data_IF_263823350915
#
_entry.id   IF_263823350915
#
_cell.length_a   1.000
_cell.length_b   1.000
_cell.length_c   1.000
_cell.angle_alpha   90.00
_cell.angle_beta   90.00
_cell.angle_gamma   90.00
#
_symmetry.space_group_name_H-M   'P 1'
#
loop_
_entity.id
_entity.type
_entity.pdbx_description
1 polymer ?
#
# COMPACT_ATOMS: atom_id res chain seq x y z
N UNK A 1 -14.51 -2.22 -11.44
CA UNK A 1 -13.97 -3.54 -12.58
C UNK A 1 -15.00 -3.88 -13.30
N UNK A 2 -14.52 -4.16 -14.25
CA UNK A 2 -15.56 -4.93 -14.90
C UNK A 2 -16.68 -4.37 -15.19
N UNK A 3 -16.90 -3.42 -15.30
CA UNK A 3 -18.36 -2.18 -14.86
C UNK A 3 -19.02 -2.29 -13.43
N UNK A 4 -18.40 -3.16 -12.99
CA UNK A 4 -18.85 -3.17 -11.33
C UNK A 4 -18.35 -2.02 -10.27
N UNK A 5 -18.82 -1.29 -9.36
CA UNK A 5 -18.11 -0.64 -8.17
C UNK A 5 -17.65 -1.53 -7.55
N UNK A 6 -16.48 -1.21 -6.94
CA UNK A 6 -15.93 -1.67 -6.06
C UNK A 6 -15.29 -0.72 -5.44
N UNK A 7 -15.49 -1.46 -3.93
CA UNK A 7 -14.46 -0.84 -2.41
C UNK A 7 -13.14 -1.58 -1.89
N UNK A 8 -12.46 -0.96 -1.34
CA UNK A 8 -11.57 -1.27 -0.08
C UNK A 8 -12.63 -1.66 1.13
N UNK A 9 -11.69 -2.56 1.98
CA UNK A 9 -11.90 -3.40 2.65
C UNK A 9 -11.71 -2.08 4.16
N UNK A 10 -13.08 -2.17 5.02
CA UNK A 10 -12.79 -1.46 6.33
C UNK A 10 -12.16 -1.82 7.22
N UNK A 11 -10.43 -1.96 6.95
CA UNK A 11 -9.54 -2.31 7.90
C UNK A 11 -8.91 -1.10 8.98
N UNK A 12 -9.06 -0.71 9.89
CA UNK A 12 -8.47 0.24 11.10
C UNK A 12 -7.33 -0.24 11.57
N UNK A 13 -7.50 -1.53 11.97
CA UNK A 13 -6.71 -2.01 12.94
C UNK A 13 -5.23 -2.83 12.10
N UNK A 14 -3.81 -2.62 12.42
CA UNK A 14 -2.87 -2.81 11.90
C UNK A 14 -3.16 -4.57 12.11
N UNK A 15 -2.94 -4.94 13.00
CA UNK A 15 -3.16 -6.16 13.98
C UNK A 15 -4.14 -7.20 12.82
N UNK A 16 -5.07 -6.68 12.58
CA UNK A 16 -6.06 -7.39 11.19
C UNK A 16 -6.03 -7.29 10.15
N UNK A 17 -4.98 -6.58 9.99
CA UNK A 17 -4.80 -6.11 8.36
C UNK A 17 -4.04 -7.11 7.59
N UNK A 18 -4.34 -7.21 5.53
CA UNK A 18 -3.42 -8.04 5.12
C UNK A 18 -2.45 -7.29 4.60
N UNK A 19 -1.06 -7.60 4.72
CA UNK A 19 -0.34 -6.72 3.92
C UNK A 19 0.36 -7.42 2.64
N UNK A 20 0.60 -6.71 1.48
CA UNK A 20 1.25 -6.91 0.46
C UNK A 20 2.33 -6.11 0.26
N UNK A 21 4.01 -6.88 0.26
CA UNK A 21 4.88 -5.53 -0.38
C UNK A 21 5.76 -6.68 -1.25
N UNK A 22 6.55 -5.60 -2.20
CA UNK A 22 7.67 -5.85 -2.52
C UNK A 22 8.91 -6.89 -1.89
N UNK A 23 9.58 -7.81 -2.82
CA UNK A 23 10.38 -8.46 -2.56
C UNK A 23 11.52 -7.81 -1.37
N UNK A 24 11.52 -8.43 0.09
CA UNK A 24 12.67 -7.70 1.15
C UNK A 24 13.80 -6.72 0.51
N UNK A 25 14.51 -7.73 -0.57
CA UNK A 25 16.02 -7.10 -0.79
C UNK A 25 15.60 -5.63 -1.74
N UNK A 26 14.54 -5.47 -2.26
CA UNK A 26 14.21 -4.34 -2.89
C UNK A 26 14.07 -3.02 -2.16
N UNK A 27 14.09 -3.55 -0.60
CA UNK A 27 14.02 -2.68 0.44
C UNK A 27 15.22 -1.79 1.14
N UNK A 28 15.78 -2.24 0.82
CA UNK A 28 17.26 -2.24 1.22
C UNK A 28 17.21 -2.02 2.79
N UNK A 29 17.72 -1.06 2.62
CA UNK A 29 17.85 -0.16 4.36
C UNK A 29 16.67 0.35 5.14
N UNK A 30 15.50 -0.09 4.66
CA UNK A 30 14.59 0.12 5.32
C UNK A 30 13.80 -1.23 5.74
N UNK A 31 14.78 -2.11 5.69
CA UNK A 31 14.21 -3.83 5.83
C UNK A 31 13.53 -3.81 7.25
N UNK A 32 14.21 -3.09 8.48
CA UNK A 32 13.52 -3.15 9.42
C UNK A 32 12.26 -2.72 9.96
N UNK A 33 11.67 -1.50 8.87
CA UNK A 33 10.69 -1.33 8.94
C UNK A 33 9.45 -2.17 8.72
N UNK A 34 9.66 -3.00 7.70
CA UNK A 34 9.03 -4.02 6.95
C UNK A 34 8.76 -5.20 7.97
N UNK A 35 10.14 -5.75 8.03
CA UNK A 35 9.79 -6.38 9.77
C UNK A 35 8.74 -6.00 10.81
N UNK A 36 9.06 -4.73 10.91
CA UNK A 36 8.12 -4.57 12.05
C UNK A 36 6.35 -4.61 11.74
N UNK A 37 5.94 -3.96 10.39
CA UNK A 37 4.87 -3.87 9.71
C UNK A 37 4.59 -5.52 9.99
N UNK A 38 5.11 -6.06 9.28
CA UNK A 38 5.03 -7.93 9.05
C UNK A 38 4.80 -8.25 10.90
N UNK A 39 5.32 -8.29 11.86
CA UNK A 39 4.90 -8.47 13.06
C UNK A 39 3.26 -7.76 13.37
N UNK A 40 3.09 -6.77 12.73
CA UNK A 40 2.05 -6.12 13.17
C UNK A 40 0.83 -6.42 12.43
N UNK A 41 1.49 -7.06 11.86
CA UNK A 41 -0.04 -7.40 10.60
C UNK A 41 -0.78 -8.63 10.95
N UNK A 42 -1.65 -8.86 10.68
CA UNK A 42 -1.96 -10.67 10.32
C UNK A 42 -1.63 -11.44 9.74
N UNK A 43 -1.42 -11.13 8.12
CA UNK A 43 -0.89 -11.52 7.07
C UNK A 43 0.18 -10.76 5.87
N UNK A 44 0.48 -11.58 5.22
CA UNK A 44 1.39 -10.86 4.20
C UNK A 44 1.60 -12.04 2.86
N UNK A 45 1.49 -11.23 2.15
CA UNK A 45 2.08 -11.68 0.73
C UNK A 45 3.25 -10.84 0.15
N UNK A 46 3.98 -11.24 -0.82
CA UNK A 46 5.32 -11.07 -1.41
C UNK A 46 4.98 -11.00 -3.15
N UNK A 47 5.68 -9.50 -3.75
CA UNK A 47 5.57 -9.86 -5.46
C UNK A 47 4.44 -9.69 -5.94
N UNK A 48 3.45 -9.32 -5.22
CA UNK A 48 2.31 -9.01 -5.93
C UNK A 48 1.86 -7.96 -7.44
N UNK A 49 2.97 -7.01 -7.39
CA UNK A 49 2.74 -5.95 -8.16
C UNK A 49 1.50 -5.11 -8.33
N UNK A 50 1.46 -4.98 -9.70
CA UNK A 50 -0.35 -4.44 -9.72
C UNK A 50 -1.80 -5.62 -9.52
N UNK A 51 -0.92 -6.51 -9.81
CA UNK A 51 -1.86 -7.14 -9.19
C UNK A 51 -2.72 -7.08 -7.29
N UNK A 52 -1.54 -7.16 -6.75
CA UNK A 52 -1.68 -6.64 -5.43
C UNK A 52 -2.58 -5.27 -4.85
N UNK A 53 -2.42 -4.02 -5.96
CA UNK A 53 -3.13 -2.81 -6.05
C UNK A 53 -4.79 -3.49 -6.13
N UNK A 54 -4.85 -3.88 -7.49
CA UNK A 54 -6.35 -4.73 -7.92
C UNK A 54 -6.70 -5.23 -6.62
N UNK A 55 -5.92 -6.52 -5.97
CA UNK A 55 -6.72 -6.89 -4.66
C UNK A 55 -6.99 -5.61 -3.94
N UNK A 56 -5.92 -5.43 -3.71
CA UNK A 56 -6.86 -3.67 -2.25
C UNK A 56 -7.81 -2.97 -2.80
N UNK A 57 -8.26 -2.79 -4.45
CA UNK A 57 -9.35 -1.94 -4.52
C UNK A 57 -10.77 -3.05 -4.46
N UNK A 58 -9.95 -4.08 -4.23
CA UNK A 58 -11.43 -5.55 -4.18
C UNK A 58 -11.73 -5.64 -3.26
N UNK A 59 -10.80 -5.17 -1.95
CA UNK A 59 -10.99 -5.80 -0.87
C UNK A 59 -10.95 -6.93 0.10
N UNK A 60 -9.68 -7.57 -0.88
CA UNK A 60 -8.92 -8.44 -0.40
C UNK A 60 -7.54 -8.35 -0.01
N UNK A 61 -6.78 -7.22 -0.23
CA UNK A 61 -6.06 -6.58 1.11
C UNK A 61 -6.14 -5.85 1.34
N UNK A 62 -5.36 -5.19 2.33
CA UNK A 62 -5.83 -3.82 3.36
C UNK A 62 -4.63 -2.75 2.91
N UNK A 63 -3.10 -3.33 2.62
CA UNK A 63 -2.19 -2.18 2.64
C UNK A 63 -0.88 -3.09 1.82
N UNK A 64 -0.67 -2.16 0.68
CA UNK A 64 0.16 -2.70 -0.40
C UNK A 64 1.51 -1.26 -0.09
N UNK A 65 2.45 -2.06 -0.41
CA UNK A 65 4.46 -1.53 0.45
C UNK A 65 5.04 -1.81 -1.26
N UNK A 66 5.51 -0.41 -1.67
CA UNK A 66 6.91 -1.00 -2.41
C UNK A 66 7.71 0.14 -2.30
N UNK A 67 8.93 -0.08 -2.78
CA UNK A 67 10.19 0.85 -2.77
C UNK A 67 10.87 0.96 -3.93
N UNK A 68 9.90 0.17 -5.17
CA UNK A 68 10.99 0.12 -6.65
C UNK A 68 9.65 0.43 -7.30
N UNK A 69 8.79 1.32 -7.61
CA UNK A 69 7.66 1.70 -8.63
C UNK A 69 8.03 2.50 -9.25
N UNK A 70 8.20 2.53 -10.66
CA UNK A 70 8.23 3.82 -11.52
C UNK A 70 7.10 4.55 -11.70
N UNK A 71 6.97 6.24 -11.90
CA UNK A 71 6.05 6.89 -12.23
C UNK A 71 4.69 6.24 -13.16
N UNK A 72 5.24 5.32 -14.25
CA UNK A 72 4.16 5.01 -15.05
C UNK A 72 3.92 4.08 -14.07
N UNK A 73 4.07 2.96 -13.26
CA UNK A 73 3.07 2.17 -12.67
C UNK A 73 2.47 2.40 -11.24
N UNK A 74 3.05 3.81 -10.99
CA UNK A 74 2.22 4.33 -9.92
C UNK A 74 1.21 5.44 -9.94
N UNK A 75 1.30 6.56 -10.77
CA UNK A 75 0.47 7.62 -11.32
C UNK A 75 -1.12 6.80 -11.89
N UNK A 76 -0.77 5.92 -12.30
CA UNK A 76 -2.07 5.37 -12.72
C UNK A 76 -3.09 4.20 -11.87
N UNK A 77 -2.01 4.44 -10.98
CA UNK A 77 -3.25 3.28 -9.56
C UNK A 77 -3.65 4.82 -8.63
N UNK A 78 -3.82 5.99 -8.57
CA UNK A 78 -4.18 6.63 -7.70
C UNK A 78 -5.41 6.79 -7.78
N UNK A 79 -5.94 6.97 -9.25
CA UNK A 79 -7.34 7.49 -9.07
C UNK A 79 -7.85 5.80 -8.81
N UNK A 80 -7.56 4.68 -9.52
CA UNK A 80 -8.31 3.68 -9.06
C UNK A 80 -8.03 3.15 -7.30
N UNK A 81 -7.21 3.45 -6.69
CA UNK A 81 -7.53 3.34 -5.36
C UNK A 81 -8.03 4.14 -4.36
N UNK A 82 -7.98 5.81 -4.46
CA UNK A 82 -9.11 6.60 -4.07
C UNK A 82 -10.52 6.53 -4.44
N UNK A 83 -10.88 6.31 -5.80
CA UNK A 83 -11.86 6.00 -6.51
C UNK A 83 -12.92 5.09 -5.99
N UNK A 84 -11.73 3.53 -5.47
CA UNK A 84 -12.39 2.76 -4.18
C UNK A 84 -12.63 2.69 -3.02
N UNK A 85 -12.33 3.67 -2.45
CA UNK A 85 -12.23 4.68 -1.24
C UNK A 85 -11.29 4.70 -0.44
N UNK A 86 -10.07 4.07 -0.66
CA UNK A 86 -8.41 3.95 -0.32
C UNK A 86 -7.61 5.26 -0.62
N UNK A 87 -6.26 5.33 -0.25
CA UNK A 87 -5.74 6.05 -0.13
C UNK A 87 -4.14 5.65 -0.56
N UNK A 88 -3.57 6.42 -1.28
CA UNK A 88 -2.08 6.07 -2.02
C UNK A 88 -1.78 7.75 -2.05
N UNK A 89 0.14 6.95 -1.31
CA UNK A 89 0.80 8.31 -0.93
C UNK A 89 2.32 7.88 -1.00
N UNK A 90 3.25 8.92 -1.02
CA UNK A 90 4.80 8.06 -0.33
C UNK A 90 4.88 8.04 0.92
N UNK A 91 6.04 7.78 1.01
CA UNK A 91 5.98 7.01 2.41
C UNK A 91 6.13 7.88 3.89
N UNK A 92 6.55 9.22 2.86
CA UNK A 92 6.09 10.92 3.91
C UNK A 92 4.71 11.04 3.72
N UNK A 93 3.69 10.47 3.09
CA UNK A 93 2.52 10.95 3.23
C UNK A 93 1.90 12.03 2.71
N UNK A 94 2.86 12.20 1.54
CA UNK A 94 2.78 13.43 0.18
C UNK A 94 2.43 12.94 -1.03
N UNK A 95 1.20 13.07 -1.52
CA UNK A 95 0.81 12.88 -2.72
C UNK A 95 1.24 12.43 -3.76
N UNK A 96 1.19 11.60 -4.21
CA UNK A 96 2.21 11.27 -5.64
C UNK A 96 1.85 12.22 -7.03
N UNK A 97 3.20 12.25 -7.13
CA UNK A 97 3.21 12.59 -8.69
C UNK A 97 4.72 12.77 -9.44
N UNK A 98 5.05 12.51 -10.81
CA UNK A 98 6.04 11.97 -11.45
C UNK A 98 7.23 12.29 -10.91
N UNK A 99 7.02 13.33 -9.39
CA UNK A 99 8.52 13.51 -8.95
C UNK A 99 8.56 12.64 -7.38
N UNK A 100 7.73 12.04 -7.25
CA UNK A 100 7.65 11.21 -5.85
C UNK A 100 8.53 10.01 -5.55
N UNK A 101 9.44 9.77 -6.63
CA UNK A 101 10.36 8.79 -6.18
C UNK A 101 9.72 7.57 -6.34
N UNK A 102 10.17 6.56 -5.34
CA UNK A 102 9.61 4.68 -6.17
C UNK A 102 9.43 4.11 -4.57
N UNK A 103 9.19 4.69 -3.52
CA UNK A 103 8.45 4.27 -2.51
C UNK A 103 7.17 4.79 -2.64
N UNK A 104 6.09 3.68 -2.23
CA UNK A 104 4.78 3.93 -2.11
C UNK A 104 4.17 3.29 -1.18
N UNK A 105 3.17 3.85 -0.96
CA UNK A 105 2.34 2.80 0.28
C UNK A 105 0.86 3.30 -0.15
N UNK A 106 0.00 2.02 -0.26
CA UNK A 106 -1.44 2.46 -0.39
C UNK A 106 -2.11 1.91 0.81
N UNK A 107 -3.41 2.04 1.55
CA UNK A 107 -4.11 1.81 2.10
C UNK A 107 -5.58 1.58 2.13
N UNK A 108 -6.51 0.62 2.86
CA UNK A 108 -7.70 0.50 2.20
C UNK A 108 -8.52 1.59 2.99
N UNK A 109 -8.16 1.85 3.92
CA UNK A 109 -9.12 3.20 4.46
C UNK A 109 -7.71 4.34 5.00
N UNK A 110 -8.21 5.73 5.01
CA UNK A 110 -7.24 6.53 5.63
C UNK A 110 -7.23 6.37 6.82
N UNK A 111 -7.52 6.26 8.06
CA UNK A 111 -7.30 5.50 9.32
C UNK A 111 -5.74 4.69 9.64
N UNK A 112 -6.30 3.60 8.64
CA UNK A 112 -4.92 2.68 8.63
C UNK A 112 -3.89 3.42 7.78
N UNK A 113 -3.94 3.84 6.86
CA UNK A 113 -2.90 4.54 6.00
C UNK A 113 -2.12 5.26 7.28
N UNK A 114 -2.71 6.42 7.93
CA UNK A 114 -1.97 6.98 9.23
C UNK A 114 -1.12 6.55 9.95
N UNK A 115 -1.59 5.14 10.06
CA UNK A 115 -0.96 3.93 11.27
C UNK A 115 0.10 3.64 10.62
N UNK A 116 0.28 3.21 8.91
CA UNK A 116 1.38 2.42 8.39
C UNK A 116 2.27 3.82 8.79
N UNK A 117 2.08 4.97 7.99
CA UNK A 117 3.02 6.29 7.72
C UNK A 117 3.67 6.21 9.25
N UNK A 118 2.75 5.99 9.90
CA UNK A 118 3.56 6.53 11.22
C UNK A 118 4.79 5.52 11.55
N UNK A 119 4.61 3.93 11.02
CA UNK A 119 5.84 2.74 11.25
C UNK A 119 7.02 3.44 10.20
N UNK A 120 6.17 3.93 8.68
CA UNK A 120 7.64 3.93 7.80
C UNK A 120 7.98 5.29 7.71
N UNK A 121 7.55 6.50 8.40
CA UNK A 121 8.43 7.98 8.67
C UNK A 121 9.30 8.19 9.63
N UNK A 122 9.61 6.73 10.79
CA UNK A 122 10.19 6.89 12.01
C UNK A 122 11.55 6.20 11.53
#
# INVERSE_FOLDING_TARGET
>A
VNGRKVNTKECIDLKNAVLSTCHPGALRERRNVLDILREKTSWRFYDGGCVSYISLVRGFLDICIDGNLDPYDFCALVPVVEGAGGKITDWSGKALDINSGSRIVASGTPLLHDSVLHHLSS
#
